data_IF_426703026639
#
_entry.id   IF_426703026639
#
_cell.length_a   1.000
_cell.length_b   1.000
_cell.length_c   1.000
_cell.angle_alpha   90.00
_cell.angle_beta   90.00
_cell.angle_gamma   90.00
#
_symmetry.space_group_name_H-M   'P 1'
#
loop_
_entity.id
_entity.type
_entity.pdbx_description
1 polymer ?
#
# COMPACT_ATOMS: atom_id res chain seq x y z
N UNK A 1 -40.05 44.67 -6.12
CA UNK A 1 -38.70 44.49 -6.49
C UNK A 1 -38.40 42.79 -6.00
N UNK A 2 -38.68 42.49 -7.44
CA UNK A 2 -38.41 40.45 -7.29
C UNK A 2 -37.29 40.30 -6.78
N UNK A 3 -36.94 39.74 -6.10
CA UNK A 3 -35.26 38.67 -5.81
C UNK A 3 -35.28 37.59 -5.93
N UNK A 4 -34.84 36.59 -7.64
CA UNK A 4 -34.80 35.56 -7.73
C UNK A 4 -34.06 34.82 -7.15
N UNK A 5 -34.89 33.91 -5.84
CA UNK A 5 -34.12 32.96 -5.53
C UNK A 5 -33.44 31.61 -6.20
N UNK A 6 -32.23 32.01 -6.94
CA UNK A 6 -31.27 31.26 -7.35
C UNK A 6 -31.06 30.32 -6.70
N UNK A 7 -31.78 28.83 -6.31
CA UNK A 7 -31.55 27.68 -5.72
C UNK A 7 -30.34 26.90 -6.37
N UNK A 8 -29.52 27.13 -5.68
CA UNK A 8 -28.05 26.17 -6.12
C UNK A 8 -28.17 25.15 -5.34
N UNK A 9 -28.45 24.35 -6.42
CA UNK A 9 -28.49 22.67 -6.49
C UNK A 9 -26.93 22.01 -6.52
N UNK A 10 -25.84 23.03 -5.29
CA UNK A 10 -25.12 22.12 -4.90
C UNK A 10 -25.12 20.64 -4.51
N UNK A 11 -25.36 19.68 -5.33
CA UNK A 11 -25.52 18.28 -4.64
C UNK A 11 -24.44 18.28 -3.31
N UNK A 12 -24.66 17.29 -2.58
CA UNK A 12 -23.71 16.66 -1.34
C UNK A 12 -22.68 16.00 -1.76
N UNK A 13 -21.85 17.07 -2.18
CA UNK A 13 -20.24 16.26 -2.14
C UNK A 13 -20.01 16.14 -0.91
N UNK A 14 -19.81 14.24 -0.69
CA UNK A 14 -19.30 13.82 0.62
C UNK A 14 -18.03 15.03 0.82
N UNK A 15 -17.61 14.95 2.22
CA UNK A 15 -16.51 15.75 2.71
C UNK A 15 -15.24 14.90 1.80
N UNK A 16 -15.15 13.44 1.92
CA UNK A 16 -14.69 12.70 1.37
C UNK A 16 -13.89 13.07 -0.30
N UNK A 17 -15.07 13.15 -0.73
CA UNK A 17 -14.90 13.64 -2.15
C UNK A 17 -14.24 14.83 -2.48
N UNK A 18 -14.29 16.09 -1.61
CA UNK A 18 -13.61 17.44 -2.07
C UNK A 18 -12.26 17.46 -1.29
N UNK A 19 -11.96 16.39 -0.22
CA UNK A 19 -10.59 16.12 -0.06
C UNK A 19 -10.30 15.07 -0.83
N UNK A 20 -10.21 14.27 -1.73
CA UNK A 20 -9.91 13.61 -2.47
C UNK A 20 -9.72 14.64 -3.92
N UNK A 21 -10.29 15.38 -4.17
CA UNK A 21 -10.77 16.32 -5.07
C UNK A 21 -8.94 17.25 -5.47
N UNK A 22 -9.16 17.87 -3.78
CA UNK A 22 -8.43 18.81 -3.54
C UNK A 22 -6.76 18.31 -3.61
N UNK A 23 -7.03 16.70 -3.29
CA UNK A 23 -5.41 16.07 -3.04
C UNK A 23 -4.95 15.86 -4.51
N UNK A 24 -5.72 15.23 -5.09
CA UNK A 24 -5.64 15.32 -6.63
C UNK A 24 -5.24 16.18 -7.22
N UNK A 25 -5.35 17.63 -7.16
CA UNK A 25 -4.99 18.51 -7.56
C UNK A 25 -3.38 18.90 -7.97
N UNK A 26 -3.59 18.60 -6.33
CA UNK A 26 -1.72 18.86 -5.80
C UNK A 26 -0.89 17.73 -5.83
N UNK A 27 -1.26 16.36 -6.66
CA UNK A 27 -0.47 15.69 -7.20
C UNK A 27 0.71 16.01 -8.57
N UNK A 28 0.08 17.23 -9.15
CA UNK A 28 0.89 17.42 -9.93
C UNK A 28 2.22 18.64 -10.03
N UNK A 29 1.75 19.30 -8.06
CA UNK A 29 3.04 20.47 -7.84
C UNK A 29 4.34 19.90 -7.78
N UNK A 30 4.83 20.90 -8.49
CA UNK A 30 6.86 20.43 -8.37
C UNK A 30 7.46 20.74 -6.88
N UNK A 31 7.10 19.90 -6.31
CA UNK A 31 7.41 20.45 -4.78
C UNK A 31 6.87 19.58 -3.46
N UNK A 32 7.53 19.94 -2.52
CA UNK A 32 6.88 18.91 -1.35
C UNK A 32 5.74 19.03 -1.03
N UNK A 33 4.72 19.77 -1.53
CA UNK A 33 3.60 19.55 -1.81
C UNK A 33 2.99 18.45 -1.99
N UNK A 34 3.20 18.02 -3.65
CA UNK A 34 3.51 16.99 -3.96
C UNK A 34 3.12 15.45 -3.41
N UNK A 35 4.89 15.64 -2.11
CA UNK A 35 4.84 14.53 -1.42
C UNK A 35 3.38 14.41 -0.46
N UNK A 36 3.91 15.83 0.36
CA UNK A 36 2.54 15.43 1.24
C UNK A 36 0.88 15.82 0.68
N UNK A 37 0.54 15.66 0.10
CA UNK A 37 -0.43 15.31 -0.85
C UNK A 37 -0.47 13.48 -1.21
N UNK A 38 0.36 13.15 -1.92
CA UNK A 38 0.47 11.84 -1.75
C UNK A 38 0.40 10.68 -0.46
N UNK A 39 1.06 11.42 0.19
CA UNK A 39 1.09 10.43 1.73
C UNK A 39 -0.64 11.20 2.19
N UNK A 40 -1.15 12.17 2.20
CA UNK A 40 -2.77 12.09 2.52
C UNK A 40 -3.61 11.39 2.15
N UNK A 41 -3.26 11.72 0.92
CA UNK A 41 -3.98 11.09 -0.53
C UNK A 41 -4.39 9.16 -0.20
N UNK A 42 -2.90 8.38 -0.04
CA UNK A 42 -2.57 7.10 0.42
C UNK A 42 -3.10 6.70 1.82
N UNK A 43 -3.02 7.88 3.02
CA UNK A 43 -3.50 7.44 4.20
C UNK A 43 -5.14 7.79 4.06
N UNK A 44 -5.80 8.49 3.37
CA UNK A 44 -7.13 8.62 3.43
C UNK A 44 -7.94 7.44 2.99
N UNK A 45 -7.14 6.49 2.17
CA UNK A 45 -7.72 5.29 1.22
C UNK A 45 -7.84 4.25 2.08
N UNK A 46 -6.53 4.16 2.77
CA UNK A 46 -6.20 3.18 3.74
C UNK A 46 -6.29 3.07 5.10
N UNK A 47 -7.90 4.32 5.11
CA UNK A 47 -8.41 4.12 6.59
C UNK A 47 -8.96 2.57 6.44
N UNK A 48 -9.71 2.33 7.95
CA UNK A 48 -10.16 1.48 7.88
C UNK A 48 -12.07 1.68 7.84
N UNK A 49 -12.14 2.92 7.74
CA UNK A 49 -13.94 3.02 7.39
C UNK A 49 -13.93 3.59 5.86
N UNK A 50 -12.99 3.48 5.23
CA UNK A 50 -13.03 3.32 3.68
C UNK A 50 -12.69 2.00 3.30
N UNK A 51 -12.90 1.48 3.76
CA UNK A 51 -13.19 -0.40 3.22
C UNK A 51 -13.97 -0.69 3.13
N UNK A 52 -15.36 -0.35 4.61
CA UNK A 52 -16.59 -0.11 4.10
C UNK A 52 -17.25 -0.24 2.77
N UNK A 53 -17.95 -0.99 2.33
CA UNK A 53 -18.38 -1.15 0.90
C UNK A 53 -19.28 0.01 0.48
N UNK A 54 -19.72 1.52 1.44
CA UNK A 54 -19.98 2.43 0.98
C UNK A 54 -18.82 3.31 0.73
N UNK A 55 -18.15 3.04 1.50
CA UNK A 55 -16.67 4.17 0.59
C UNK A 55 -15.71 3.47 -0.03
N UNK A 56 -15.88 2.11 -0.62
CA UNK A 56 -14.82 1.46 -1.44
C UNK A 56 -14.60 2.10 -2.94
N UNK A 57 -15.52 2.55 -3.25
CA UNK A 57 -15.69 2.87 -4.46
C UNK A 57 -14.13 4.28 -4.85
N UNK A 58 -14.28 4.99 -3.85
CA UNK A 58 -13.12 5.81 -3.57
C UNK A 58 -11.70 5.64 -3.76
N UNK A 59 -11.57 4.25 -3.50
CA UNK A 59 -10.43 3.65 -3.60
C UNK A 59 -10.11 2.78 -4.93
N UNK A 60 -11.34 2.21 -5.46
CA UNK A 60 -11.17 1.89 -7.12
C UNK A 60 -10.75 3.03 -8.02
N UNK A 61 -12.12 3.89 -7.84
CA UNK A 61 -12.40 5.14 -8.69
C UNK A 61 -10.56 5.77 -8.80
N UNK A 62 -9.90 5.88 -7.51
CA UNK A 62 -8.74 6.24 -7.75
C UNK A 62 -7.57 5.37 -8.22
N UNK A 63 -7.92 4.03 -8.11
CA UNK A 63 -6.52 2.92 -8.74
C UNK A 63 -7.39 3.24 -10.00
N UNK A 64 -8.32 2.86 -10.31
CA UNK A 64 -8.56 3.22 -12.33
C UNK A 64 -8.24 4.51 -12.77
N UNK A 65 -8.34 5.31 -12.00
CA UNK A 65 -7.56 7.27 -12.17
C UNK A 65 -6.18 7.06 -12.30
N UNK A 66 -5.32 6.23 -11.43
CA UNK A 66 -4.19 5.87 -11.80
C UNK A 66 -3.31 5.43 -12.45
N UNK A 67 -4.10 3.91 -12.89
CA UNK A 67 -3.57 3.20 -14.26
C UNK A 67 -3.91 3.61 -15.28
N UNK A 68 -5.11 4.51 -15.32
CA UNK A 68 -5.31 5.73 -16.99
C UNK A 68 -4.36 6.87 -16.80
N UNK A 69 -3.80 6.84 -16.11
CA UNK A 69 -2.65 7.84 -16.14
C UNK A 69 -1.33 7.20 -16.20
N UNK A 70 -1.24 6.51 -15.78
CA UNK A 70 -0.04 5.32 -16.02
C UNK A 70 0.16 4.97 -17.97
N UNK A 71 -0.81 4.35 -18.38
CA UNK A 71 -0.81 4.24 -19.37
C UNK A 71 -0.77 4.89 -20.39
N UNK A 72 -1.36 6.36 -20.31
CA UNK A 72 -0.87 7.30 -20.76
C UNK A 72 0.06 8.22 -21.42
N UNK A 73 0.80 7.62 -20.50
CA UNK A 73 2.25 7.76 -20.39
C UNK A 73 3.22 6.75 -21.20
N UNK A 74 2.62 5.59 -21.10
CA UNK A 74 3.46 4.13 -21.57
C UNK A 74 3.12 4.31 -23.48
N UNK A 75 2.13 4.87 -23.34
CA UNK A 75 1.34 5.21 -25.05
C UNK A 75 2.27 5.89 -26.54
N UNK A 76 3.41 6.47 -25.86
CA UNK A 76 4.32 7.17 -26.80
C UNK A 76 4.52 8.81 -26.94
N UNK A 77 3.46 9.38 -25.97
CA UNK A 77 3.75 10.45 -26.02
C UNK A 77 4.60 11.26 -25.06
N UNK A 78 6.01 11.48 -25.74
CA UNK A 78 6.90 12.42 -24.77
C UNK A 78 6.32 12.71 -23.40
N UNK A 79 7.10 12.51 -22.57
CA UNK A 79 6.86 13.12 -20.86
C UNK A 79 6.72 14.72 -21.37
N UNK A 80 5.88 15.06 -21.24
CA UNK A 80 5.63 16.61 -20.94
C UNK A 80 6.28 17.02 -19.31
N UNK A 81 7.12 17.90 -19.11
CA UNK A 81 7.57 18.41 -17.65
C UNK A 81 6.21 17.93 -16.76
N UNK A 82 5.11 18.88 -16.88
CA UNK A 82 4.01 18.81 -16.17
C UNK A 82 3.49 17.10 -15.68
N UNK A 83 3.58 16.31 -16.46
CA UNK A 83 3.08 14.95 -16.97
C UNK A 83 3.57 14.02 -16.10
N UNK A 84 5.45 14.68 -16.07
CA UNK A 84 6.74 13.92 -14.91
C UNK A 84 6.20 13.96 -13.49
N UNK A 85 5.51 15.28 -12.94
CA UNK A 85 5.21 15.83 -11.77
C UNK A 85 3.85 14.60 -11.29
N UNK A 86 2.90 15.00 -12.32
CA UNK A 86 1.76 14.38 -11.85
C UNK A 86 2.56 12.67 -11.36
N UNK A 87 3.20 12.13 -12.61
CA UNK A 87 3.32 10.61 -12.43
C UNK A 87 3.90 10.49 -11.33
N UNK A 88 5.12 11.36 -10.83
CA UNK A 88 5.51 11.88 -9.61
C UNK A 88 4.94 11.32 -7.98
N UNK A 89 4.03 11.72 -8.31
CA UNK A 89 2.85 12.20 -6.94
C UNK A 89 2.24 10.82 -7.25
N UNK A 90 1.26 10.10 -8.14
CA UNK A 90 0.70 8.90 -8.12
C UNK A 90 1.43 7.84 -7.69
N UNK A 91 2.80 7.30 -8.33
CA UNK A 91 3.47 6.63 -8.19
C UNK A 91 4.02 5.91 -6.65
N UNK A 92 4.39 7.74 -6.18
CA UNK A 92 4.77 7.95 -4.50
C UNK A 92 3.67 7.49 -3.88
N UNK A 93 2.21 7.90 -4.61
CA UNK A 93 0.71 7.31 -3.59
C UNK A 93 0.54 6.12 -3.72
N UNK A 94 0.37 5.37 -4.43
CA UNK A 94 0.58 3.76 -4.47
C UNK A 94 1.69 3.38 -3.84
N UNK A 95 2.90 3.94 -3.44
CA UNK A 95 4.14 3.32 -3.38
C UNK A 95 3.78 3.46 -1.41
N UNK A 96 2.92 4.10 -1.06
CA UNK A 96 2.14 4.52 0.42
C UNK A 96 1.50 4.10 0.35
N UNK A 97 0.63 3.88 -0.15
CA UNK A 97 -0.80 2.89 -0.45
C UNK A 97 -0.53 1.36 0.13
N UNK A 98 0.87 1.06 -1.20
CA UNK A 98 1.07 -0.48 -0.30
C UNK A 98 1.77 -0.65 1.08
N UNK A 99 2.11 0.89 1.31
CA UNK A 99 2.33 0.81 2.92
C UNK A 99 1.59 0.54 4.25
N UNK A 100 0.47 0.84 3.64
CA UNK A 100 -0.38 1.37 4.70
C UNK A 100 -1.93 0.54 4.35
N UNK A 101 -2.29 -0.01 2.98
CA UNK A 101 -3.76 -0.42 3.16
C UNK A 101 -3.20 -2.09 3.39
N UNK A 102 -4.55 -2.90 3.85
CA UNK A 102 -4.78 -4.20 4.32
C UNK A 102 -4.15 -4.39 2.91
N UNK A 103 -3.95 -5.90 3.02
CA UNK A 103 -3.09 -6.85 1.86
C UNK A 103 -4.65 -7.38 1.07
N UNK A 104 -5.68 -7.69 1.47
CA UNK A 104 -7.01 -7.83 1.06
C UNK A 104 -7.23 -6.86 -0.05
N UNK A 105 -7.50 -5.62 0.08
CA UNK A 105 -7.77 -4.56 -0.66
C UNK A 105 -6.13 -3.98 -2.03
N UNK A 106 -5.12 -4.34 -1.34
CA UNK A 106 -4.04 -4.15 -2.21
C UNK A 106 -3.96 -5.10 -3.04
N UNK A 107 -4.24 -6.78 -3.17
CA UNK A 107 -4.12 -7.82 -4.23
C UNK A 107 -5.36 -7.28 -5.25
N UNK A 108 -6.64 -6.68 -5.03
CA UNK A 108 -7.03 -6.30 -6.49
C UNK A 108 -6.80 -4.92 -7.04
N UNK A 109 -5.99 -4.15 -6.32
CA UNK A 109 -4.85 -2.90 -6.50
C UNK A 109 -4.29 -3.65 -7.83
N UNK A 110 -3.54 -4.60 -7.47
CA UNK A 110 -2.32 -4.39 -7.90
C UNK A 110 -2.75 -5.54 -9.30
N UNK A 111 -3.94 -5.78 -10.03
CA UNK A 111 -4.48 -6.69 -10.90
C UNK A 111 -4.38 -5.67 -12.20
N UNK A 112 -4.82 -3.98 -11.27
CA UNK A 112 -5.21 -3.13 -12.35
C UNK A 112 -3.99 -2.02 -12.65
N UNK A 113 -2.63 -2.57 -11.87
CA UNK A 113 -1.93 -1.78 -11.90
C UNK A 113 -0.71 -2.08 -12.27
N UNK A 114 -0.47 -3.14 -12.68
CA UNK A 114 0.55 -4.67 -13.16
C UNK A 114 0.96 -3.88 -14.47
N UNK A 115 0.43 -4.03 -15.19
CA UNK A 115 0.77 -3.99 -16.55
C UNK A 115 0.91 -2.62 -17.01
N UNK A 116 0.57 -1.55 -16.49
CA UNK A 116 1.16 -0.12 -16.63
C UNK A 116 2.08 0.21 -15.52
N UNK A 117 2.47 -0.36 -14.12
CA UNK A 117 3.60 0.25 -13.95
C UNK A 117 4.88 -0.56 -14.32
N UNK A 118 4.51 -1.94 -14.97
CA UNK A 118 6.08 -2.64 -15.72
C UNK A 118 6.05 -1.53 -17.08
N UNK A 119 5.76 -1.38 -17.83
CA UNK A 119 5.63 -0.46 -18.95
C UNK A 119 5.98 0.63 -18.84
N UNK A 120 5.98 1.32 -17.82
CA UNK A 120 6.57 2.15 -16.72
C UNK A 120 7.89 2.55 -16.90
N UNK A 121 8.67 1.41 -16.69
CA UNK A 121 10.12 1.46 -16.37
C UNK A 121 10.66 1.87 -17.45
N UNK A 122 10.38 1.71 -18.46
CA UNK A 122 10.84 2.17 -19.67
C UNK A 122 11.28 3.08 -20.18
N UNK A 123 10.27 3.95 -19.92
CA UNK A 123 9.59 5.47 -20.15
C UNK A 123 9.97 6.18 -18.29
N UNK A 124 10.52 5.59 -18.00
CA UNK A 124 11.24 6.17 -16.50
C UNK A 124 12.68 6.73 -16.58
N UNK A 125 13.53 5.88 -17.47
CA UNK A 125 14.86 5.52 -17.13
C UNK A 125 15.65 7.38 -17.11
N UNK A 126 14.94 8.00 -17.99
CA UNK A 126 15.51 9.49 -17.72
C UNK A 126 15.40 10.13 -16.20
N UNK A 127 14.21 9.76 -15.57
CA UNK A 127 13.90 10.52 -13.95
C UNK A 127 14.82 10.00 -12.93
N UNK A 128 15.48 9.93 -12.46
CA UNK A 128 15.51 9.87 -11.11
C UNK A 128 14.58 9.44 -9.74
N UNK A 129 13.90 10.29 -9.94
CA UNK A 129 12.99 10.06 -8.98
C UNK A 129 11.87 8.97 -9.17
N UNK A 130 11.54 8.93 -10.43
CA UNK A 130 10.90 7.89 -10.54
C UNK A 130 11.19 6.47 -10.86
N UNK A 131 12.68 6.67 -11.51
CA UNK A 131 13.53 5.51 -10.90
C UNK A 131 13.26 4.79 -9.55
N UNK A 132 13.64 5.82 -8.87
CA UNK A 132 14.04 5.27 -6.40
C UNK A 132 12.52 5.08 -6.76
N UNK A 133 11.40 5.55 -7.03
CA UNK A 133 10.04 5.39 -6.57
C UNK A 133 9.82 3.96 -7.32
N UNK A 134 9.52 3.67 -8.43
CA UNK A 134 9.27 2.64 -9.04
C UNK A 134 10.02 1.28 -8.34
N UNK A 135 11.36 1.45 -8.01
CA UNK A 135 12.27 0.21 -7.36
C UNK A 135 11.37 0.42 -5.82
N UNK A 136 11.04 0.79 -5.06
CA UNK A 136 10.39 1.25 -3.82
C UNK A 136 8.55 0.08 -3.93
N UNK A 137 8.46 1.06 -5.17
CA UNK A 137 6.92 0.40 -5.62
C UNK A 137 7.02 -1.77 -5.71
N UNK A 138 7.50 -1.45 -6.65
CA UNK A 138 8.25 -2.98 -7.10
C UNK A 138 8.67 -3.84 -5.88
N UNK A 139 9.41 -3.96 -4.78
CA UNK A 139 9.59 -4.50 -3.36
C UNK A 139 8.31 -4.33 -2.48
N UNK A 140 7.58 -3.42 -2.62
CA UNK A 140 6.34 -3.08 -2.03
C UNK A 140 5.09 -4.23 -2.88
N UNK A 141 5.39 -4.63 -4.02
CA UNK A 141 4.22 -5.18 -5.01
C UNK A 141 4.96 -6.76 -4.21
N UNK A 142 6.08 -7.16 -4.15
CA UNK A 142 6.65 -8.35 -4.27
C UNK A 142 5.74 -8.36 -2.61
N UNK A 143 5.95 -8.05 -1.62
CA UNK A 143 6.05 -8.14 -0.20
C UNK A 143 4.16 -8.20 0.17
N UNK A 144 3.61 -7.84 -1.31
CA UNK A 144 2.30 -7.70 -1.20
C UNK A 144 1.66 -8.99 -1.57
N UNK A 145 2.51 -9.80 -2.48
CA UNK A 145 2.00 -11.15 -2.77
C UNK A 145 2.86 -11.98 -2.02
N UNK A 146 3.57 -11.28 -1.12
CA UNK A 146 4.28 -13.07 -0.40
C UNK A 146 4.19 -12.58 0.88
N UNK A 147 2.74 -13.52 1.44
CA UNK A 147 2.47 -12.96 2.93
C UNK A 147 3.72 -12.96 4.18
N UNK A 148 3.13 -12.53 5.13
CA UNK A 148 4.70 -12.40 6.20
C UNK A 148 4.80 -13.96 6.84
N UNK A 149 5.84 -14.17 7.21
CA UNK A 149 6.19 -15.95 7.59
C UNK A 149 6.70 -15.38 8.84
N UNK A 150 6.00 -15.68 9.92
CA UNK A 150 5.85 -15.71 11.56
C UNK A 150 6.05 -17.62 12.18
N UNK A 151 7.87 -17.42 12.07
CA UNK A 151 8.75 -18.35 12.64
C UNK A 151 7.94 -18.47 14.10
N UNK A 152 7.23 -19.85 14.40
CA UNK A 152 6.68 -20.39 15.33
C UNK A 152 7.47 -20.39 16.27
N UNK A 153 8.61 -20.21 16.65
CA UNK A 153 9.68 -20.52 17.81
C UNK A 153 9.15 -18.86 18.26
N UNK A 154 9.39 -17.96 17.63
CA UNK A 154 9.20 -16.56 17.38
C UNK A 154 8.61 -15.82 19.26
N UNK A 155 7.35 -16.09 19.35
CA UNK A 155 6.54 -16.22 20.73
C UNK A 155 6.72 -17.11 21.58
N UNK A 156 7.49 -18.45 21.77
CA UNK A 156 7.90 -19.52 22.44
C UNK A 156 8.67 -18.74 23.41
N UNK A 157 9.53 -17.94 23.33
CA UNK A 157 10.54 -17.19 24.14
C UNK A 157 10.29 -16.32 25.24
N UNK A 158 8.93 -15.62 24.71
CA UNK A 158 8.10 -14.31 25.37
C UNK A 158 7.01 -14.07 26.20
N UNK A 159 6.61 -15.48 26.18
CA UNK A 159 5.14 -15.82 26.90
C UNK A 159 5.72 -16.75 28.44
N UNK A 160 6.95 -17.10 29.05
CA UNK A 160 7.19 -17.41 30.12
C UNK A 160 7.19 -16.50 31.25
N UNK A 161 7.13 -15.05 30.68
CA UNK A 161 7.79 -13.87 31.63
C UNK A 161 6.28 -13.26 32.02
N UNK A 162 5.17 -13.37 31.21
CA UNK A 162 4.62 -12.27 31.44
C UNK A 162 2.76 -12.85 32.47
N UNK A 163 3.03 -14.48 32.60
CA UNK A 163 2.26 -15.12 33.63
C UNK A 163 2.69 -15.72 34.61
N UNK A 164 3.84 -15.64 34.95
CA UNK A 164 5.09 -16.09 36.25
C UNK A 164 4.85 -15.63 36.92
N UNK A 165 3.96 -13.87 36.99
CA UNK A 165 4.68 -12.94 38.06
C UNK A 165 3.21 -12.43 38.65
N UNK A 166 1.97 -13.58 38.76
CA UNK A 166 1.20 -12.93 39.97
C UNK A 166 1.28 -14.11 41.10
N UNK A 167 1.89 -13.86 42.05
CA UNK A 167 1.44 -14.37 43.43
C UNK A 167 0.08 -14.30 44.12
N UNK A 168 -1.18 -14.45 43.58
CA UNK A 168 -2.27 -14.62 44.30
C UNK A 168 -1.88 -15.30 45.39
N UNK A 169 -1.70 -15.60 46.31
CA UNK A 169 -2.23 -16.28 47.54
C UNK A 169 -3.23 -16.85 47.58
N UNK A 170 -3.34 -18.62 48.24
CA UNK A 170 -4.22 -18.89 48.67
C UNK A 170 -5.29 -20.11 47.86
N UNK A 171 -4.72 -21.16 47.80
CA UNK A 171 -5.29 -22.67 47.32
C UNK A 171 -7.12 -22.81 46.74
N UNK A 172 -6.96 -23.64 45.31
CA UNK A 172 -7.46 -25.02 45.91
C UNK A 172 -8.36 -25.08 44.51
N UNK A 173 -7.69 -26.59 44.31
CA UNK A 173 -8.86 -27.25 43.05
C UNK A 173 -9.35 -26.32 42.17
N UNK A 174 -9.40 -27.03 40.57
CA UNK A 174 -9.56 -27.47 39.67
C UNK A 174 -9.28 -27.63 38.25
N UNK A 175 -9.15 -29.21 38.19
CA UNK A 175 -8.60 -29.29 37.02
C UNK A 175 -9.32 -29.42 35.95
N UNK A 176 -8.79 -28.17 35.03
CA UNK A 176 -9.64 -27.94 33.61
C UNK A 176 -9.09 -26.72 33.28
N UNK A 177 -7.80 -26.97 32.28
CA UNK A 177 -7.70 -25.82 31.08
C UNK A 177 -6.93 -25.88 29.60
N UNK A 178 -7.13 -26.57 28.96
CA UNK A 178 -6.75 -26.66 27.92
C UNK A 178 -7.03 -25.29 26.46
N UNK A 179 -8.49 -24.86 26.77
CA UNK A 179 -8.95 -24.32 26.23
C UNK A 179 -8.65 -22.70 25.65
N UNK A 180 -7.79 -22.10 27.38
CA UNK A 180 -7.75 -21.00 27.48
C UNK A 180 -5.89 -20.78 26.47
N UNK A 181 -5.66 -21.70 26.24
CA UNK A 181 -3.99 -21.93 25.62
C UNK A 181 -4.17 -21.91 24.18
N UNK A 182 -5.68 -22.15 23.38
CA UNK A 182 -5.80 -22.43 22.02
C UNK A 182 -6.32 -20.69 21.98
N UNK A 183 -7.14 -20.65 22.72
CA UNK A 183 -7.74 -19.00 22.30
C UNK A 183 -6.28 -18.14 22.18
N UNK A 184 -5.73 -17.81 23.12
CA UNK A 184 -3.93 -17.31 23.15
C UNK A 184 -3.20 -17.48 22.30
N UNK A 185 -3.27 -18.33 21.15
CA UNK A 185 -2.70 -18.89 20.11
C UNK A 185 -3.46 -18.22 19.20
N UNK A 186 -4.81 -18.20 18.68
CA UNK A 186 -5.42 -17.88 17.69
C UNK A 186 -5.53 -16.28 18.25
N UNK A 187 -5.85 -15.43 18.87
CA UNK A 187 -5.67 -13.94 18.87
C UNK A 187 -4.04 -13.68 18.41
N UNK A 188 -3.22 -14.19 18.57
CA UNK A 188 -1.99 -13.28 17.60
C UNK A 188 -1.48 -13.90 16.47
N UNK A 189 -2.46 -15.04 16.06
CA UNK A 189 -2.63 -15.51 14.60
C UNK A 189 -3.49 -14.35 13.55
N UNK A 190 -3.00 -13.23 13.96
CA UNK A 190 -3.79 -11.73 13.41
C UNK A 190 -3.42 -12.58 11.75
N UNK A 191 -4.44 -12.91 11.04
CA UNK A 191 -5.45 -13.17 9.86
C UNK A 191 -4.36 -12.91 8.79
N UNK A 192 -3.05 -12.73 8.62
CA UNK A 192 -2.55 -12.60 7.03
C UNK A 192 -0.76 -13.54 7.37
N UNK A 193 -0.59 -14.00 8.61
CA UNK A 193 0.85 -14.98 8.57
C UNK A 193 0.80 -16.26 8.48
N UNK A 194 1.53 -16.73 7.94
CA UNK A 194 1.68 -18.36 7.54
C UNK A 194 2.76 -18.38 8.26
N UNK A 195 2.37 -19.97 8.81
CA UNK A 195 3.22 -20.82 9.36
C UNK A 195 4.80 -20.65 8.80
N UNK A 196 5.84 -21.39 9.04
CA UNK A 196 6.78 -21.43 8.43
C UNK A 196 6.77 -22.92 7.72
N UNK A 197 6.09 -23.97 8.24
CA UNK A 197 6.30 -25.23 7.46
C UNK A 197 5.24 -25.17 6.53
N UNK A 198 4.35 -24.42 5.57
CA UNK A 198 3.64 -24.41 4.95
C UNK A 198 3.96 -23.72 3.51
N UNK A 199 3.96 -24.36 2.50
CA UNK A 199 4.10 -24.09 1.02
C UNK A 199 3.42 -23.24 0.62
N UNK A 200 3.88 -22.17 0.45
CA UNK A 200 3.03 -20.75 -0.04
C UNK A 200 3.76 -20.79 -1.46
N UNK A 201 2.29 -20.99 -2.62
CA UNK A 201 2.04 -20.95 -3.99
C UNK A 201 2.81 -18.87 -4.13
N UNK A 202 4.14 -19.05 -4.89
CA UNK A 202 4.40 -17.65 -5.53
C UNK A 202 3.62 -17.65 -6.90
N UNK A 203 3.11 -16.42 -6.89
CA UNK A 203 2.90 -16.10 -8.34
C UNK A 203 4.04 -15.76 -9.22
N UNK A 204 3.87 -15.53 -10.24
CA UNK A 204 4.59 -15.41 -11.70
C UNK A 204 5.35 -13.88 -11.60
N UNK A 205 4.52 -13.28 -11.00
CA UNK A 205 5.12 -12.02 -10.72
C UNK A 205 5.86 -11.56 -9.94
N UNK A 206 6.14 -12.22 -9.16
CA UNK A 206 7.30 -12.27 -8.30
C UNK A 206 7.99 -12.28 -9.17
N UNK A 207 8.68 -13.02 -10.19
CA UNK A 207 9.94 -13.46 -10.85
C UNK A 207 9.67 -12.15 -11.92
N UNK A 208 8.82 -11.20 -12.17
CA UNK A 208 9.33 -9.72 -13.18
C UNK A 208 9.41 -9.03 -11.53
N UNK A 209 9.23 -8.68 -10.00
CA UNK A 209 9.58 -8.18 -9.76
C UNK A 209 11.14 -8.38 -9.14
N UNK A 210 11.37 -9.43 -9.41
CA UNK A 210 12.67 -9.44 -8.86
C UNK A 210 13.74 -9.46 -9.78
N UNK A 211 13.32 -9.49 -11.61
CA UNK A 211 14.14 -8.69 -12.04
C UNK A 211 14.08 -7.61 -12.51
N UNK A 212 12.74 -6.75 -11.73
CA UNK A 212 13.29 -5.56 -11.76
C UNK A 212 13.70 -4.69 -10.95
N UNK A 213 14.01 -5.63 -9.35
CA UNK A 213 14.77 -5.45 -8.43
C UNK A 213 16.33 -5.52 -9.06
N UNK A 214 16.88 -6.62 -9.69
CA UNK A 214 18.01 -6.74 -10.04
C UNK A 214 18.68 -5.76 -11.25
N UNK A 215 17.66 -5.37 -12.06
CA UNK A 215 17.72 -3.99 -13.19
C UNK A 215 18.20 -2.57 -12.66
N UNK A 216 17.10 -2.49 -11.22
CA UNK A 216 17.83 -1.13 -10.31
C UNK A 216 19.39 -1.21 -9.41
N UNK A 217 19.96 -2.59 -9.26
CA UNK A 217 20.89 -2.61 -8.35
C UNK A 217 22.23 -2.31 -9.38
N UNK A 218 21.47 -2.52 -11.08
CA UNK A 218 22.85 -2.16 -11.85
C UNK A 218 22.45 -0.90 -12.16
N UNK A 219 21.83 0.44 -11.53
CA UNK A 219 21.27 1.68 -11.74
C UNK A 219 22.65 2.27 -11.98
N UNK A 220 22.82 3.94 -12.72
CA UNK A 220 23.80 4.35 -12.60
C UNK A 220 23.87 5.73 -11.17
N UNK A 221 22.91 5.53 -10.62
CA UNK A 221 22.16 6.50 -9.56
C UNK A 221 22.49 5.66 -7.98
N UNK A 222 23.46 6.10 -7.24
CA UNK A 222 23.40 5.02 -5.77
C UNK A 222 22.43 5.32 -5.12
N UNK A 223 21.48 6.15 -5.02
CA UNK A 223 20.12 6.34 -4.62
C UNK A 223 19.24 4.96 -4.75
N UNK A 224 19.19 4.90 -6.33
CA UNK A 224 18.50 3.69 -6.89
C UNK A 224 19.09 2.71 -6.05
N UNK A 225 20.23 2.20 -6.59
CA UNK A 225 20.69 0.75 -6.46
C UNK A 225 20.50 1.04 -4.75
N UNK A 226 20.55 1.71 -4.14
CA UNK A 226 20.21 1.60 -2.81
C UNK A 226 19.02 1.29 -2.56
N UNK A 227 17.84 1.35 -3.42
CA UNK A 227 16.21 1.15 -2.99
C UNK A 227 16.31 -0.11 -3.31
N UNK A 228 16.76 -0.85 -4.92
CA UNK A 228 17.14 -1.98 -4.78
C UNK A 228 17.35 -2.90 -3.91
N UNK A 229 18.32 -2.29 -3.29
CA UNK A 229 19.55 -3.51 -2.15
C UNK A 229 18.48 -4.07 -1.47
N UNK A 230 17.51 -2.63 -0.48
CA UNK A 230 16.79 -2.58 0.32
C UNK A 230 15.82 -3.71 0.23
N UNK A 231 15.42 -3.85 -1.05
CA UNK A 231 13.83 -4.27 -1.63
C UNK A 231 14.12 -6.28 -1.44
#
# INVERSE_FOLDING_TARGET
GSIDSSSVSSGDTSIVSSILNEVKERLDDSGPTREAAAVCLASLLARPDMEQETNRHYFNDFVDWAGGVCKSQTDGVSISGDSTFQLIGIIHTIAVLFKKAPRSSLLNCIETLWEPIIKLQDQCKTTLILRKLLMKLFTRLGCAYLPPRIASWRYQRGQRSLLSETPTGEEEKTEQRPEQLAFSREIVEMETCVSDDVPVAVPDEIEDVIEMLLCGLRDDATVVRWSSAKG
#
